data_IF_540367021323
#
_entry.id   IF_540367021323
#
_cell.length_a   1.000
_cell.length_b   1.000
_cell.length_c   1.000
_cell.angle_alpha   90.00
_cell.angle_beta   90.00
_cell.angle_gamma   90.00
#
_symmetry.space_group_name_H-M   'P 1'
#
loop_
_entity.id
_entity.type
_entity.pdbx_description
1 polymer ?
#
# COMPACT_ATOMS: atom_id res chain seq x y z
N UNK A 1 9.29 -14.56 -6.67
CA UNK A 1 9.36 -14.18 -5.55
C UNK A 1 8.06 -13.31 -5.59
N UNK A 2 7.29 -13.57 -4.27
CA UNK A 2 5.75 -12.43 -4.37
C UNK A 2 6.12 -10.90 -4.06
N UNK A 3 5.51 -9.85 -4.80
CA UNK A 3 5.62 -8.68 -4.22
C UNK A 3 4.70 -8.57 -2.76
N UNK A 4 5.19 -7.88 -2.00
CA UNK A 4 4.39 -7.67 -1.23
C UNK A 4 3.43 -5.82 -0.79
N UNK A 5 2.50 -6.29 -1.36
CA UNK A 5 1.52 -4.27 -1.33
C UNK A 5 0.78 -4.16 -0.06
N UNK A 6 1.22 -2.72 0.17
CA UNK A 6 0.37 -1.55 1.48
C UNK A 6 -0.60 -1.33 0.23
N UNK A 7 -1.61 -1.30 0.80
CA UNK A 7 -2.82 -0.32 0.17
C UNK A 7 -3.43 0.90 0.74
N UNK A 8 -3.44 2.29 0.26
CA UNK A 8 -4.01 3.10 1.24
C UNK A 8 -5.56 2.67 0.96
N UNK A 9 -6.00 3.54 1.71
CA UNK A 9 -8.02 3.16 1.61
C UNK A 9 -8.47 4.02 0.61
N UNK A 10 -7.96 4.79 0.01
CA UNK A 10 -8.42 5.16 -1.40
C UNK A 10 -8.42 4.40 -2.28
N UNK A 11 -7.49 3.20 -2.82
CA UNK A 11 -7.38 2.12 -3.25
C UNK A 11 -8.98 1.51 -3.39
N UNK A 12 -9.81 1.29 -4.77
CA UNK A 12 -10.82 0.67 -5.02
C UNK A 12 -10.83 -0.90 -4.36
N UNK A 13 -11.63 -1.52 -4.13
CA UNK A 13 -11.55 -2.49 -3.16
C UNK A 13 -11.37 -4.08 -4.59
N UNK A 14 -12.15 -3.26 -5.67
CA UNK A 14 -12.11 -4.52 -7.01
C UNK A 14 -10.60 -4.84 -7.42
N UNK A 15 -9.92 -2.99 -7.24
CA UNK A 15 -8.30 -4.07 -7.87
C UNK A 15 -7.63 -4.77 -6.31
N UNK A 16 -7.94 -4.74 -5.20
CA UNK A 16 -7.02 -5.11 -4.58
C UNK A 16 -8.09 -7.07 -4.59
N UNK A 17 -8.94 -7.15 -4.42
CA UNK A 17 -9.27 -8.25 -4.82
C UNK A 17 -8.44 -9.09 -6.36
N UNK A 18 -8.59 -8.16 -7.40
CA UNK A 18 -8.44 -8.84 -8.51
C UNK A 18 -6.20 -9.06 -8.10
N UNK A 19 -5.70 -8.31 -7.21
CA UNK A 19 -4.33 -8.80 -6.97
C UNK A 19 -4.33 -9.65 -6.04
N UNK A 20 -4.87 -10.76 -5.22
CA UNK A 20 -5.45 -11.08 -4.30
C UNK A 20 -5.59 -12.61 -4.92
N UNK A 21 -6.49 -12.39 -6.11
CA UNK A 21 -6.54 -13.86 -7.28
C UNK A 21 -5.39 -13.68 -7.81
N UNK A 22 -4.53 -12.93 -8.47
CA UNK A 22 -3.62 -13.59 -8.74
C UNK A 22 -2.05 -13.91 -7.53
N UNK A 23 -2.24 -13.93 -6.16
CA UNK A 23 -1.71 -14.57 -5.75
C UNK A 23 -0.96 -13.79 -4.85
N UNK A 24 -0.71 -12.37 -5.24
CA UNK A 24 -0.15 -11.32 -4.45
C UNK A 24 -0.42 -10.58 -3.13
N UNK A 25 0.55 -10.78 -2.19
CA UNK A 25 -0.29 -10.11 -1.03
C UNK A 25 -0.48 -8.88 -0.54
N UNK A 26 -1.17 -8.35 -0.43
CA UNK A 26 -1.66 -7.73 -0.31
C UNK A 26 -2.56 -7.38 1.49
N UNK A 27 -1.88 -6.05 2.20
CA UNK A 27 -2.31 -5.70 3.24
C UNK A 27 -3.42 -3.96 2.82
N UNK A 28 -4.20 -3.92 3.52
CA UNK A 28 -4.63 -2.52 3.51
C UNK A 28 -4.77 -1.94 4.31
N UNK A 29 -4.94 -0.76 4.38
CA UNK A 29 -4.91 0.30 5.42
C UNK A 29 -5.90 -0.33 6.71
N UNK A 30 -7.08 -0.32 6.31
CA UNK A 30 -8.39 -0.25 6.84
C UNK A 30 -7.72 -1.82 7.66
N UNK A 31 -7.29 -3.25 7.00
CA UNK A 31 -6.76 -4.27 7.94
C UNK A 31 -5.85 -3.50 8.77
N UNK A 32 -5.04 -2.98 8.91
CA UNK A 32 -3.89 -2.84 9.85
C UNK A 32 -4.33 -1.45 10.38
N UNK A 33 -5.67 -1.21 10.77
CA UNK A 33 -6.06 0.11 11.47
C UNK A 33 -5.55 1.31 11.33
N UNK A 34 -5.05 1.69 9.66
CA UNK A 34 -4.18 2.81 9.78
C UNK A 34 -5.09 3.83 8.40
N UNK A 35 -6.19 3.15 8.51
CA UNK A 35 -6.98 3.91 7.41
C UNK A 35 -7.09 5.50 7.96
N UNK A 36 -6.61 6.26 8.98
CA UNK A 36 -6.86 7.45 8.75
C UNK A 36 -5.52 8.29 9.14
N UNK A 37 -4.27 7.45 8.94
CA UNK A 37 -3.11 8.02 9.13
C UNK A 37 -2.69 9.21 7.83
N UNK A 38 -1.92 9.87 7.80
CA UNK A 38 -1.55 10.44 6.86
C UNK A 38 -0.49 10.23 6.18
N UNK A 39 -0.44 10.23 4.94
CA UNK A 39 0.52 9.82 3.82
C UNK A 39 1.93 9.74 4.45
N UNK A 40 2.74 10.96 4.67
CA UNK A 40 3.85 10.09 4.83
C UNK A 40 4.46 8.94 6.18
N UNK A 41 3.06 8.90 7.42
CA UNK A 41 3.20 7.95 7.93
C UNK A 41 2.74 6.49 7.82
N UNK A 42 1.82 6.37 6.55
CA UNK A 42 1.85 4.91 5.52
C UNK A 42 2.35 5.07 5.16
N UNK A 43 3.50 5.63 4.66
CA UNK A 43 4.80 5.40 3.69
C UNK A 43 5.89 4.48 4.50
N UNK A 44 6.02 5.24 6.00
CA UNK A 44 6.50 4.93 6.84
C UNK A 44 5.99 3.45 7.37
N UNK A 45 5.34 3.66 7.80
CA UNK A 45 4.67 1.70 7.94
C UNK A 45 4.89 0.91 7.07
N UNK A 46 4.19 1.20 5.67
CA UNK A 46 4.60 0.60 4.55
C UNK A 46 6.10 -0.26 4.24
N UNK A 47 7.39 0.41 4.44
CA UNK A 47 8.76 0.80 4.51
C UNK A 47 9.34 -0.12 6.33
N UNK A 48 8.33 0.28 6.97
CA UNK A 48 8.32 -0.94 8.07
C UNK A 48 8.42 -2.07 7.95
N UNK A 49 7.40 -2.39 7.37
CA UNK A 49 6.75 -3.83 6.90
C UNK A 49 7.72 -4.58 5.76
N UNK A 50 8.23 -3.79 5.11
CA UNK A 50 9.27 -3.92 3.90
C UNK A 50 7.73 -3.97 2.97
N UNK A 51 6.76 -3.54 2.89
CA UNK A 51 5.87 -3.11 1.63
C UNK A 51 6.13 -2.40 0.37
N UNK A 52 5.12 -2.27 -0.82
CA UNK A 52 5.20 -1.40 -1.70
C UNK A 52 3.88 -0.57 -1.52
N UNK A 53 4.02 0.70 -1.13
CA UNK A 53 2.73 1.59 -0.74
C UNK A 53 2.41 2.07 -2.16
N UNK A 54 0.84 1.09 -2.31
CA UNK A 54 -0.14 1.47 -3.51
C UNK A 54 -0.92 3.10 -2.92
N UNK A 55 -1.22 3.71 -4.03
CA UNK A 55 -1.77 5.08 -3.87
C UNK A 55 -2.55 5.31 -4.67
N UNK A 56 -3.83 6.21 -4.79
CA UNK A 56 -3.68 7.14 -5.80
C UNK A 56 -3.14 8.60 -6.20
N UNK A 57 -2.43 8.48 -5.37
CA UNK A 57 -1.65 10.22 -5.12
C UNK A 57 -0.33 9.69 -5.39
N UNK A 58 -0.43 10.13 -6.95
CA UNK A 58 0.96 10.34 -7.87
C UNK A 58 2.17 10.78 -6.99
N UNK A 59 2.05 11.64 -6.22
CA UNK A 59 3.41 12.52 -5.62
C UNK A 59 4.05 11.57 -4.69
N UNK A 60 2.91 10.30 -3.43
CA UNK A 60 2.71 9.11 -2.55
C UNK A 60 3.86 8.67 -3.12
N UNK A 61 3.24 7.98 -4.88
CA UNK A 61 4.05 6.92 -5.11
C UNK A 61 5.56 7.18 -5.69
N UNK A 62 5.56 8.16 -6.44
CA UNK A 62 7.01 9.13 -6.69
C UNK A 62 7.49 8.81 -5.27
N UNK A 63 7.22 9.14 -4.14
CA UNK A 63 8.17 9.15 -2.82
C UNK A 63 8.20 7.42 -2.47
N UNK A 64 7.73 6.79 -2.75
CA UNK A 64 7.83 5.47 -2.34
C UNK A 64 9.02 5.31 -3.46
N UNK A 65 9.07 5.31 -4.41
CA UNK A 65 10.07 4.82 -5.09
C UNK A 65 11.37 5.08 -4.87
N UNK A 66 11.43 6.52 -4.34
CA UNK A 66 12.69 7.20 -3.96
C UNK A 66 13.07 6.35 -3.01
N UNK A 67 12.38 6.12 -2.31
CA UNK A 67 12.81 5.33 -1.23
C UNK A 67 13.11 3.92 -1.13
N UNK A 68 12.89 3.40 -1.77
CA UNK A 68 13.41 2.11 -2.59
C UNK A 68 14.92 2.27 -2.74
#
# INVERSE_FOLDING_TARGET
MSVALYMDVHVPRPITRGLRRREVEVLTAQEDGTSRWEDPLLLDRATELGRVLVSQDEDLLIEAVKRQ
#
